data_IF_976890095067
#
_entry.id   IF_976890095067
#
_cell.length_a   1.000
_cell.length_b   1.000
_cell.length_c   1.000
_cell.angle_alpha   90.00
_cell.angle_beta   90.00
_cell.angle_gamma   90.00
#
_symmetry.space_group_name_H-M   'P 1'
#
loop_
_entity.id
_entity.type
_entity.pdbx_description
1 polymer ?
#
# COMPACT_ATOMS: atom_id res chain seq x y z
N UNK A 1 10.17 7.05 -17.03
CA UNK A 1 9.73 6.00 -16.32
C UNK A 1 10.00 4.93 -16.44
N UNK A 2 10.11 4.37 -17.60
CA UNK A 2 10.48 2.83 -17.91
C UNK A 2 11.62 2.42 -17.10
N UNK A 3 12.55 3.28 -16.55
CA UNK A 3 13.94 2.93 -16.47
C UNK A 3 13.82 3.36 -14.87
N UNK A 4 12.98 3.90 -14.44
CA UNK A 4 12.76 3.80 -12.32
C UNK A 4 11.49 2.31 -12.38
N UNK A 5 11.05 2.38 -13.29
CA UNK A 5 9.83 1.04 -12.65
C UNK A 5 11.32 -0.18 -13.01
N UNK A 6 11.90 0.11 -13.59
CA UNK A 6 13.30 -1.14 -13.60
C UNK A 6 14.64 -0.69 -12.52
N UNK A 7 13.76 0.13 -11.97
CA UNK A 7 14.32 0.16 -10.32
C UNK A 7 16.07 1.28 -10.67
N UNK A 8 15.92 1.62 -11.79
CA UNK A 8 16.91 2.97 -11.57
C UNK A 8 16.84 4.04 -10.72
N UNK A 9 17.89 4.92 -10.19
CA UNK A 9 17.87 5.90 -9.16
C UNK A 9 17.31 7.17 -10.60
N UNK A 10 16.70 8.35 -9.89
CA UNK A 10 16.06 8.96 -10.73
C UNK A 10 17.17 10.17 -10.17
N UNK A 11 17.56 10.39 -8.76
CA UNK A 11 18.92 10.44 -8.34
C UNK A 11 20.01 10.60 -9.39
N UNK A 12 20.71 9.23 -9.88
CA UNK A 12 21.58 8.96 -10.79
C UNK A 12 21.39 9.63 -12.31
N UNK A 13 20.09 9.15 -12.81
CA UNK A 13 20.12 9.67 -13.76
C UNK A 13 20.45 11.23 -13.93
N UNK A 14 19.71 12.36 -13.46
CA UNK A 14 20.41 13.36 -12.83
C UNK A 14 21.48 13.74 -12.65
N UNK A 15 22.44 13.38 -11.73
CA UNK A 15 24.12 13.30 -11.55
C UNK A 15 24.53 12.93 -12.83
N UNK A 16 24.02 12.08 -13.84
CA UNK A 16 24.62 11.78 -15.02
C UNK A 16 24.29 12.95 -16.39
N UNK A 17 23.28 13.19 -16.34
CA UNK A 17 22.94 14.10 -17.44
C UNK A 17 23.41 15.95 -16.67
N UNK A 18 23.20 16.13 -15.46
CA UNK A 18 24.41 16.89 -14.81
C UNK A 18 25.85 17.06 -14.74
N UNK A 19 26.30 15.82 -15.29
CA UNK A 19 27.85 15.60 -15.51
C UNK A 19 27.86 16.02 -16.89
N UNK A 20 27.58 15.56 -17.73
CA UNK A 20 27.46 15.61 -19.27
C UNK A 20 27.05 17.03 -19.69
N UNK A 21 26.73 17.84 -18.90
CA UNK A 21 25.89 19.10 -18.98
C UNK A 21 27.20 20.20 -19.08
N UNK A 22 27.49 21.34 -19.69
CA UNK A 22 28.51 22.21 -19.34
C UNK A 22 27.95 23.42 -18.82
N UNK A 23 26.64 23.57 -18.58
CA UNK A 23 25.95 24.59 -18.44
C UNK A 23 25.48 24.20 -17.15
N UNK A 24 24.86 22.77 -16.38
CA UNK A 24 24.15 22.53 -15.27
C UNK A 24 22.88 22.09 -16.08
N UNK A 25 21.83 21.70 -15.63
CA UNK A 25 20.51 21.87 -16.25
C UNK A 25 19.44 22.90 -16.02
N UNK A 26 18.83 22.69 -16.74
CA UNK A 26 17.62 24.28 -16.99
C UNK A 26 16.54 23.59 -15.81
N UNK A 27 15.62 24.67 -15.50
CA UNK A 27 14.75 25.09 -15.00
C UNK A 27 13.39 23.69 -15.10
N UNK A 28 13.19 23.79 -16.24
CA UNK A 28 12.07 23.44 -17.22
C UNK A 28 12.78 21.72 -16.92
N UNK A 29 13.96 21.31 -16.85
CA UNK A 29 14.56 19.78 -16.87
C UNK A 29 14.10 19.58 -15.29
N UNK A 30 14.80 20.82 -14.52
CA UNK A 30 14.49 20.74 -12.77
C UNK A 30 12.74 19.90 -12.71
N UNK A 31 11.65 20.76 -13.20
CA UNK A 31 10.41 20.71 -13.13
C UNK A 31 10.10 18.98 -13.52
N UNK A 32 10.46 18.82 -14.61
CA UNK A 32 10.20 17.79 -15.64
C UNK A 32 10.35 16.68 -14.47
N UNK A 33 11.69 16.62 -14.02
CA UNK A 33 12.22 15.76 -12.92
C UNK A 33 11.57 15.48 -11.47
N UNK A 34 10.98 16.77 -11.17
CA UNK A 34 10.23 16.85 -10.39
C UNK A 34 8.84 15.98 -10.19
N UNK A 35 7.87 16.15 -11.28
CA UNK A 35 7.00 15.63 -11.69
C UNK A 35 6.80 13.85 -11.89
N UNK A 36 8.40 13.96 -12.79
CA UNK A 36 8.79 12.56 -12.89
C UNK A 36 9.01 12.41 -11.47
N UNK A 37 9.78 12.35 -10.16
CA UNK A 37 9.66 11.48 -9.19
C UNK A 37 8.32 11.44 -8.44
N UNK A 38 7.70 12.50 -8.32
CA UNK A 38 6.34 12.39 -7.78
C UNK A 38 5.80 11.35 -7.98
N UNK A 39 5.61 11.08 -9.70
CA UNK A 39 4.61 10.21 -10.31
C UNK A 39 5.33 8.87 -10.09
N UNK A 40 6.68 8.63 -10.27
CA UNK A 40 6.76 7.51 -10.29
C UNK A 40 7.02 6.93 -8.27
N UNK A 41 6.94 7.58 -7.36
CA UNK A 41 7.25 6.95 -6.12
C UNK A 41 5.44 7.32 -5.85
N UNK A 42 4.55 7.71 -6.35
CA UNK A 42 2.89 8.04 -6.05
C UNK A 42 2.71 6.37 -5.61
N UNK A 43 2.84 5.41 -6.06
CA UNK A 43 2.81 4.12 -5.43
C UNK A 43 4.12 3.26 -4.89
N UNK A 44 3.76 2.76 -3.89
CA UNK A 44 4.60 1.59 -3.52
C UNK A 44 3.94 0.47 -2.76
N UNK A 45 4.92 -0.85 -3.15
CA UNK A 45 3.83 -1.89 -2.50
C UNK A 45 4.29 -2.17 -1.26
N UNK A 46 3.65 -1.95 0.05
CA UNK A 46 4.13 -1.83 0.99
C UNK A 46 3.93 -3.54 2.12
N UNK A 47 3.38 -4.46 1.14
CA UNK A 47 3.30 -5.68 1.65
C UNK A 47 1.56 -6.57 0.81
N UNK A 48 1.83 -7.63 1.31
CA UNK A 48 0.36 -8.58 1.25
C UNK A 48 -0.67 -7.54 2.20
N UNK A 49 -1.57 -8.35 1.99
CA UNK A 49 -3.18 -7.80 2.84
C UNK A 49 -4.24 -9.11 2.24
N UNK A 50 -4.94 -9.71 3.41
CA UNK A 50 -5.48 -10.46 3.94
C UNK A 50 -6.97 -10.20 3.34
N UNK A 51 -7.80 -10.37 2.11
CA UNK A 51 -9.37 -10.06 1.82
C UNK A 51 -9.96 -10.77 2.99
N UNK A 52 -10.85 -10.23 3.63
CA UNK A 52 -11.83 -11.17 4.22
C UNK A 52 -13.20 -11.22 4.24
N UNK A 53 -14.18 -11.74 3.53
CA UNK A 53 -15.42 -11.92 2.89
C UNK A 53 -16.40 -12.18 4.70
N UNK A 54 -16.91 -11.14 4.92
CA UNK A 54 -18.44 -11.34 6.01
C UNK A 54 -19.13 -10.86 5.46
N UNK A 55 -20.15 -10.79 6.62
CA UNK A 55 -22.06 -10.25 6.37
C UNK A 55 -21.44 -9.08 6.95
N UNK A 56 -22.38 -7.95 6.16
CA UNK A 56 -22.66 -6.67 6.14
C UNK A 56 -23.03 -6.45 7.67
N UNK A 57 -23.61 -7.10 8.52
CA UNK A 57 -23.59 -7.12 10.12
C UNK A 57 -22.57 -7.27 10.91
N UNK A 58 -22.07 -8.17 10.79
CA UNK A 58 -20.81 -8.87 11.72
C UNK A 58 -18.93 -7.36 11.15
N UNK A 59 -19.35 -7.03 9.71
CA UNK A 59 -18.93 -6.19 8.94
C UNK A 59 -18.79 -5.15 10.19
N UNK A 60 -19.91 -4.17 10.25
CA UNK A 60 -20.09 -3.15 11.38
C UNK A 60 -20.02 -3.21 12.42
N UNK A 61 -20.58 -4.62 12.63
CA UNK A 61 -20.20 -4.74 14.58
C UNK A 61 -18.26 -4.76 14.81
N UNK A 62 -17.38 -5.45 13.97
CA UNK A 62 -16.00 -5.30 13.63
C UNK A 62 -15.39 -4.26 13.87
N UNK A 63 -16.04 -3.04 13.04
CA UNK A 63 -15.23 -1.48 12.58
C UNK A 63 -15.89 -0.62 13.97
N UNK A 64 -17.08 -1.26 14.61
CA UNK A 64 -17.54 -0.39 15.95
C UNK A 64 -16.53 -1.37 16.84
N UNK A 65 -15.86 -2.12 16.90
CA UNK A 65 -15.27 -2.52 18.17
C UNK A 65 -13.59 -1.76 18.39
N UNK A 66 -13.63 -1.15 19.30
CA UNK A 66 -12.03 -0.45 19.45
C UNK A 66 -10.68 -0.92 18.83
N UNK A 67 -11.16 -2.31 19.67
CA UNK A 67 -9.49 -3.37 19.04
C UNK A 67 -9.66 -3.68 17.98
N UNK A 68 -11.04 -4.12 17.39
CA UNK A 68 -10.46 -4.89 15.72
C UNK A 68 -10.53 -3.90 14.94
N UNK A 69 -11.51 -3.01 15.33
CA UNK A 69 -11.08 -2.12 14.24
C UNK A 69 -9.72 -1.37 13.62
N UNK A 70 -8.88 -1.74 14.76
CA UNK A 70 -6.98 -1.01 14.67
C UNK A 70 -6.71 -2.41 14.19
N UNK A 71 -6.93 -3.61 13.62
CA UNK A 71 -6.39 -4.70 12.36
C UNK A 71 -6.73 -4.73 11.57
N UNK A 72 -8.14 -4.15 11.25
CA UNK A 72 -8.62 -4.46 9.91
C UNK A 72 -9.09 -2.83 9.17
N UNK A 73 -9.41 -2.71 7.93
CA UNK A 73 -9.91 -1.73 7.14
C UNK A 73 -11.33 -2.31 6.50
N UNK A 74 -12.31 -1.54 6.59
CA UNK A 74 -13.22 -2.05 5.05
C UNK A 74 -13.02 -1.80 4.02
N UNK A 75 -13.09 -2.74 3.12
CA UNK A 75 -13.25 -2.78 1.90
C UNK A 75 -14.50 -2.97 1.20
N UNK A 76 -15.12 -2.09 0.28
CA UNK A 76 -16.72 -2.41 -0.18
C UNK A 76 -17.60 -2.87 1.35
N UNK A 77 -18.85 -3.37 0.65
CA UNK A 77 -19.52 -3.47 1.63
C UNK A 77 -19.78 -4.97 2.62
N UNK A 78 -19.11 -5.94 1.77
CA UNK A 78 -18.81 -7.35 2.08
C UNK A 78 -17.67 -7.49 2.57
N UNK A 79 -16.44 -7.09 2.72
CA UNK A 79 -15.15 -6.99 2.76
C UNK A 79 -14.24 -6.47 3.96
N UNK A 80 -13.29 -6.78 4.64
CA UNK A 80 -12.35 -6.31 5.26
C UNK A 80 -10.97 -6.98 4.99
N UNK A 81 -10.27 -5.99 4.94
CA UNK A 81 -8.48 -6.13 4.58
C UNK A 81 -7.96 -6.13 6.05
N UNK A 82 -7.10 -6.93 6.47
CA UNK A 82 -6.15 -7.16 7.33
C UNK A 82 -5.10 -6.02 7.28
N UNK A 83 -4.71 -5.32 8.28
CA UNK A 83 -3.68 -4.40 7.90
C UNK A 83 -2.52 -5.46 8.07
N UNK A 84 -1.39 -5.14 7.08
CA UNK A 84 0.23 -6.16 7.10
C UNK A 84 0.77 -6.13 8.59
N UNK A 85 0.93 -7.23 8.78
CA UNK A 85 1.39 -7.45 10.18
C UNK A 85 0.52 -8.01 11.24
N UNK A 86 -0.61 -7.77 10.83
CA UNK A 86 -1.75 -7.68 12.12
C UNK A 86 -2.17 -8.92 12.02
N UNK A 87 -2.19 -9.87 10.95
CA UNK A 87 -3.07 -10.81 10.46
C UNK A 87 -3.05 -12.03 11.70
N UNK A 88 -2.38 -12.51 12.40
CA UNK A 88 -2.36 -13.27 13.36
C UNK A 88 -3.27 -12.96 14.60
N UNK A 89 -2.54 -11.65 14.88
CA UNK A 89 -3.95 -10.83 15.97
C UNK A 89 -5.34 -10.63 15.60
N UNK A 90 -5.62 -10.18 14.30
CA UNK A 90 -7.05 -10.51 14.05
C UNK A 90 -7.48 -11.58 13.60
N UNK A 91 -7.03 -12.60 13.35
CA UNK A 91 -7.53 -14.14 13.46
C UNK A 91 -7.94 -14.64 14.69
N UNK A 92 -7.18 -14.11 15.65
CA UNK A 92 -6.83 -14.68 17.60
C UNK A 92 -8.28 -13.91 18.00
N UNK A 93 -8.40 -12.37 17.79
CA UNK A 93 -9.39 -12.08 18.18
C UNK A 93 -11.25 -12.34 17.52
N UNK A 94 -11.01 -12.48 16.29
CA UNK A 94 -12.23 -12.96 15.81
C UNK A 94 -12.55 -14.43 16.37
N UNK A 95 -11.25 -15.20 16.19
CA UNK A 95 -11.75 -16.79 16.88
C UNK A 95 -12.46 -16.45 18.42
N UNK A 96 -11.57 -15.54 19.13
CA UNK A 96 -12.48 -14.68 20.33
C UNK A 96 -13.80 -14.48 20.64
N UNK A 97 -14.17 -14.46 19.52
CA UNK A 97 -15.43 -13.43 19.37
C UNK A 97 -16.42 -14.67 18.99
N UNK A 98 -15.91 -15.93 18.57
CA UNK A 98 -16.63 -16.78 18.09
C UNK A 98 -16.47 -17.22 16.52
N UNK A 99 -16.04 -16.05 15.58
CA UNK A 99 -16.17 -16.33 14.50
C UNK A 99 -14.42 -16.71 13.96
N UNK A 100 -14.54 -17.76 13.77
CA UNK A 100 -12.83 -17.80 13.45
C UNK A 100 -13.06 -18.24 11.78
N UNK A 101 -11.97 -17.27 11.17
CA UNK A 101 -11.72 -16.95 10.15
C UNK A 101 -11.21 -18.42 9.05
N UNK A 102 -11.86 -19.00 8.40
CA UNK A 102 -12.20 -20.67 7.52
C UNK A 102 -10.73 -19.81 6.52
N UNK A 103 -10.14 -20.83 5.88
CA UNK A 103 -9.12 -21.23 5.13
C UNK A 103 -10.54 -21.02 3.83
N UNK A 104 -9.34 -19.67 2.49
CA UNK A 104 -9.93 -19.48 1.83
C UNK A 104 -10.09 -20.53 0.91
N UNK A 105 -11.45 -20.70 0.11
CA UNK A 105 -11.82 -21.55 -0.85
C UNK A 105 -11.34 -21.22 -1.75
N UNK A 106 -10.49 -21.95 -2.83
CA UNK A 106 -9.94 -21.98 -4.14
C UNK A 106 -10.86 -22.43 -4.88
#
# INVERSE_FOLDING_TARGET
MSAIAGGESLAEILSTLAAASATGLSTELDQLFQEVEQRSTAFVEVGRATLIECSPELRKHVLTDKKISRLCMPAGDRYLVTLPGKEKLLAEAFAALGYPIAAARE
#
